data_IF_159157770572
#
_entry.id   IF_159157770572
#
_cell.length_a   1.000
_cell.length_b   1.000
_cell.length_c   1.000
_cell.angle_alpha   90.00
_cell.angle_beta   90.00
_cell.angle_gamma   90.00
#
_symmetry.space_group_name_H-M   'P 1'
#
loop_
_entity.id
_entity.type
_entity.pdbx_description
1 polymer ?
#
# COMPACT_ATOMS: atom_id res chain seq x y z
N UNK A 1 6.23 -23.90 -2.15
CA UNK A 1 5.87 -22.54 -3.71
C UNK A 1 4.30 -22.91 -3.97
N UNK A 2 3.46 -22.14 -4.40
CA UNK A 2 2.02 -21.86 -4.76
C UNK A 2 1.99 -21.24 -5.97
N UNK A 3 0.85 -21.70 -6.89
CA UNK A 3 0.63 -21.69 -7.77
C UNK A 3 -1.10 -21.30 -8.40
N UNK A 4 -1.61 -20.58 -8.94
CA UNK A 4 -2.52 -20.52 -9.63
C UNK A 4 -2.45 -21.17 -11.49
N UNK A 5 -3.49 -22.31 -11.40
CA UNK A 5 -2.81 -22.95 -12.71
C UNK A 5 -4.11 -23.61 -13.20
N UNK A 6 -4.15 -24.41 -14.02
CA UNK A 6 -5.15 -25.34 -15.02
C UNK A 6 -4.73 -26.02 -16.01
N UNK A 7 -5.86 -27.27 -16.95
CA UNK A 7 -5.44 -27.55 -17.73
C UNK A 7 -5.34 -26.59 -19.35
N UNK A 8 -5.58 -25.62 -19.58
CA UNK A 8 -5.07 -24.75 -20.53
C UNK A 8 -3.84 -23.98 -20.47
N UNK A 9 -3.69 -24.03 -18.91
CA UNK A 9 -2.29 -23.44 -19.02
C UNK A 9 -0.70 -24.08 -18.68
N UNK A 10 -1.20 -25.35 -17.98
CA UNK A 10 -0.27 -26.26 -17.02
C UNK A 10 -0.48 -27.70 -17.46
N UNK A 11 -1.53 -27.91 -18.29
CA UNK A 11 -1.64 -28.80 -18.20
C UNK A 11 -2.39 -30.61 -17.58
N UNK A 12 -2.59 -29.70 -16.58
CA UNK A 12 -3.41 -30.27 -15.30
C UNK A 12 -4.98 -30.50 -15.32
N UNK A 13 -4.99 -31.74 -14.99
CA UNK A 13 -6.57 -31.96 -14.88
C UNK A 13 -7.64 -31.31 -13.85
N UNK A 14 -6.58 -31.31 -12.68
CA UNK A 14 -7.49 -30.73 -11.85
C UNK A 14 -6.81 -29.50 -11.26
N UNK A 15 -7.72 -27.86 -11.51
CA UNK A 15 -7.22 -26.43 -11.25
C UNK A 15 -6.14 -26.63 -9.91
N UNK A 16 -5.34 -25.78 -9.90
CA UNK A 16 -4.74 -25.11 -8.76
C UNK A 16 -4.98 -24.07 -8.55
N UNK A 17 -5.61 -24.26 -7.01
CA UNK A 17 -5.69 -22.41 -6.83
C UNK A 17 -4.74 -22.24 -4.99
N UNK A 18 -3.66 -22.96 -5.10
CA UNK A 18 -3.55 -23.04 -4.06
C UNK A 18 -2.98 -21.59 -3.21
N UNK A 19 -2.72 -20.74 -3.99
CA UNK A 19 -2.24 -19.07 -3.76
C UNK A 19 -3.63 -18.44 -3.41
N UNK A 20 -4.87 -18.96 -3.17
CA UNK A 20 -6.01 -18.57 -2.91
C UNK A 20 -6.30 -18.74 -1.78
N UNK A 21 -5.71 -20.24 -1.41
CA UNK A 21 -6.03 -21.05 -0.31
C UNK A 21 -4.98 -20.58 1.09
N UNK A 22 -3.51 -20.54 0.40
CA UNK A 22 -2.81 -19.66 1.31
C UNK A 22 -3.16 -18.26 1.96
N UNK A 23 -3.30 -17.37 0.84
CA UNK A 23 -4.32 -16.44 1.28
C UNK A 23 -4.95 -16.30 2.63
N UNK A 24 -6.32 -17.02 2.14
CA UNK A 24 -7.26 -17.16 3.29
C UNK A 24 -6.72 -17.69 4.44
N UNK A 25 -5.86 -18.87 4.52
CA UNK A 25 -5.62 -19.59 5.92
C UNK A 25 -4.93 -18.56 6.26
N UNK A 26 -4.03 -17.29 5.66
CA UNK A 26 -3.18 -16.49 6.43
C UNK A 26 -3.99 -15.60 6.69
N UNK A 27 -4.73 -15.12 6.86
CA UNK A 27 -5.64 -14.20 7.22
C UNK A 27 -6.32 -14.79 8.13
N UNK A 28 -7.27 -16.03 8.13
CA UNK A 28 -7.97 -16.43 9.22
C UNK A 28 -7.15 -16.79 10.66
N UNK A 29 -6.01 -17.06 10.66
CA UNK A 29 -4.63 -17.34 11.23
C UNK A 29 -3.74 -16.54 11.97
N UNK A 30 -3.68 -15.29 11.05
CA UNK A 30 -3.13 -13.85 11.79
C UNK A 30 -4.17 -13.57 13.31
N UNK A 31 -3.53 -12.76 14.17
CA UNK A 31 -3.50 -12.93 15.69
C UNK A 31 -3.56 -11.37 15.74
N UNK A 32 -2.43 -10.41 15.48
CA UNK A 32 -1.78 -9.40 15.32
C UNK A 32 -2.62 -8.37 14.84
N UNK A 33 -1.84 -8.46 13.55
CA UNK A 33 -2.01 -7.73 11.27
C UNK A 33 -1.94 -8.21 10.51
N UNK A 34 -2.22 -7.47 9.51
CA UNK A 34 -2.22 -8.29 8.27
C UNK A 34 -1.82 -6.83 7.79
N UNK A 35 -0.96 -6.87 6.45
CA UNK A 35 -0.29 -5.72 5.77
C UNK A 35 -0.29 -6.48 4.79
N UNK A 36 -1.29 -5.73 3.50
CA UNK A 36 -1.18 -6.12 1.99
C UNK A 36 -0.95 -4.93 1.31
N UNK A 37 0.15 -5.17 0.31
CA UNK A 37 0.18 -4.22 -0.74
C UNK A 37 -0.15 -4.89 -2.39
N UNK A 38 -1.11 -4.50 -2.74
CA UNK A 38 -1.86 -5.17 -4.12
C UNK A 38 -2.30 -4.16 -4.87
N UNK A 39 -1.89 -4.55 -6.37
CA UNK A 39 -2.77 -3.85 -7.30
C UNK A 39 -3.99 -3.31 -8.02
N UNK A 40 -4.49 -4.75 -7.32
CA UNK A 40 -5.99 -4.61 -7.43
C UNK A 40 -6.95 -5.06 -5.66
N UNK A 41 -7.90 -4.82 -5.63
CA UNK A 41 -8.14 -5.82 -4.40
C UNK A 41 -9.85 -5.44 -5.07
N UNK A 42 -10.17 -6.61 -5.79
CA UNK A 42 -11.72 -6.89 -6.33
C UNK A 42 -11.82 -8.65 -5.82
N UNK A 43 -12.50 -8.04 -4.67
CA UNK A 43 -13.18 -9.63 -3.99
C UNK A 43 -14.63 -8.66 -2.97
N UNK A 44 -15.89 -9.08 -3.63
CA UNK A 44 -16.73 -9.08 -2.55
C UNK A 44 -17.53 -9.52 -2.20
N UNK A 45 -18.24 -9.94 -0.92
CA UNK A 45 -18.62 -11.36 -0.27
C UNK A 45 -19.72 -11.05 -0.83
N UNK A 46 -20.03 -12.53 -1.29
CA UNK A 46 -21.62 -13.10 -1.31
C UNK A 46 -22.40 -12.47 -2.84
N UNK A 47 -21.55 -12.37 -3.85
CA UNK A 47 -21.51 -11.56 -4.81
C UNK A 47 -21.67 -12.99 -6.38
N UNK A 48 -22.20 -12.52 -7.32
CA UNK A 48 -22.72 -13.80 -8.47
C UNK A 48 -21.56 -13.53 -9.33
N UNK A 49 -20.60 -12.51 -9.22
CA UNK A 49 -19.39 -12.11 -10.22
C UNK A 49 -18.29 -11.92 -9.96
N UNK A 50 -17.96 -11.46 -8.50
CA UNK A 50 -17.02 -11.83 -7.85
C UNK A 50 -17.05 -12.94 -6.03
N UNK A 51 -15.63 -14.43 -6.84
CA UNK A 51 -15.94 -15.42 -5.99
C UNK A 51 -14.99 -15.41 -5.18
N UNK A 52 -13.71 -14.72 -5.43
CA UNK A 52 -12.16 -14.84 -4.41
C UNK A 52 -13.02 -14.58 -2.75
N UNK A 53 -12.80 -15.41 -2.32
CA UNK A 53 -13.17 -15.54 -0.88
C UNK A 53 -12.43 -14.49 0.03
N UNK A 54 -11.51 -13.60 -0.21
CA UNK A 54 -10.53 -12.31 0.46
C UNK A 54 -11.34 -11.50 1.64
N UNK A 55 -12.06 -10.82 0.65
CA UNK A 55 -12.94 -9.82 1.26
C UNK A 55 -13.91 -10.42 2.49
N UNK A 56 -14.24 -11.77 2.34
CA UNK A 56 -15.01 -12.70 3.06
C UNK A 56 -14.58 -12.44 4.54
N UNK A 57 -12.85 -13.26 4.03
CA UNK A 57 -12.21 -14.06 5.08
C UNK A 57 -11.51 -12.83 5.37
N UNK A 58 -11.27 -11.48 5.38
CA UNK A 58 -10.61 -10.26 6.46
C UNK A 58 -11.94 -9.86 7.30
N UNK A 59 -13.21 -9.72 6.31
CA UNK A 59 -14.16 -9.70 7.37
C UNK A 59 -14.39 -10.44 8.42
N UNK A 60 -14.83 -11.47 8.07
CA UNK A 60 -14.82 -12.68 9.35
C UNK A 60 -13.22 -12.63 10.41
N UNK A 61 -12.18 -12.28 10.02
CA UNK A 61 -11.26 -12.52 10.92
C UNK A 61 -11.37 -10.24 11.91
N UNK A 62 -11.85 -9.40 11.32
CA UNK A 62 -11.79 -8.43 11.96
C UNK A 62 -13.13 -8.50 12.99
N UNK A 63 -14.25 -8.80 12.58
CA UNK A 63 -14.81 -9.42 13.48
C UNK A 63 -15.05 -10.08 14.52
N UNK A 64 -14.42 -10.89 14.19
CA UNK A 64 -13.78 -12.16 15.20
C UNK A 64 -13.08 -11.21 16.00
N UNK A 65 -12.07 -10.52 15.83
CA UNK A 65 -11.05 -9.89 16.56
C UNK A 65 -12.14 -8.93 17.57
N UNK A 66 -12.86 -7.85 16.58
CA UNK A 66 -14.35 -7.11 17.40
C UNK A 66 -14.91 -8.16 18.64
N UNK A 67 -15.44 -9.11 18.39
CA UNK A 67 -16.17 -9.57 19.53
C UNK A 67 -15.00 -10.44 20.52
N UNK A 68 -13.77 -10.48 20.24
CA UNK A 68 -12.66 -11.01 21.32
C UNK A 68 -12.22 -9.97 22.20
N UNK A 69 -12.43 -8.46 21.72
CA UNK A 69 -11.96 -6.93 22.48
C UNK A 69 -10.43 -7.41 22.24
N UNK A 70 -9.96 -7.95 21.08
CA UNK A 70 -8.23 -7.91 20.43
C UNK A 70 -8.35 -6.59 19.72
N UNK A 71 -7.06 -5.94 20.43
CA UNK A 71 -6.51 -5.39 18.90
C UNK A 71 -6.06 -6.08 17.94
N UNK A 72 -6.25 -5.36 16.95
CA UNK A 72 -6.21 -6.34 15.48
C UNK A 72 -6.18 -5.15 14.52
N UNK A 73 -5.17 -4.70 13.83
CA UNK A 73 -5.24 -4.23 12.38
C UNK A 73 -4.80 -4.43 10.93
N UNK A 74 -5.19 -4.13 10.11
CA UNK A 74 -4.97 -4.20 8.66
C UNK A 74 -4.97 -3.34 7.87
N UNK A 75 -4.22 -3.10 7.08
CA UNK A 75 -3.32 -2.49 6.51
C UNK A 75 -3.29 -2.85 5.15
N UNK A 76 -4.03 -1.83 4.41
CA UNK A 76 -3.93 -2.36 2.62
C UNK A 76 -3.53 -0.88 1.68
N UNK A 77 -2.75 -1.27 1.20
CA UNK A 77 -1.81 0.04 0.30
C UNK A 77 -2.45 -0.83 -1.55
N UNK A 78 -3.07 0.07 -1.96
CA UNK A 78 -3.57 0.33 -3.32
C UNK A 78 -3.23 1.06 -4.18
N UNK A 79 -2.59 1.24 -5.49
CA UNK A 79 -2.66 2.45 -6.66
C UNK A 79 -3.53 3.19 -6.31
N UNK A 80 -3.64 4.34 -6.42
CA UNK A 80 -4.38 6.04 -6.39
C UNK A 80 -5.24 5.30 -8.09
N UNK A 81 -4.63 5.47 -8.72
CA UNK A 81 -5.66 5.05 -10.08
C UNK A 81 -4.83 3.97 -10.63
N UNK A 82 -5.47 2.62 -11.41
CA UNK A 82 -5.05 1.90 -12.31
C UNK A 82 -4.16 2.37 -13.21
N UNK A 83 -3.08 1.72 -13.65
CA UNK A 83 -2.43 2.16 -14.80
C UNK A 83 -2.67 1.47 -16.19
N UNK A 84 -3.43 2.20 -16.78
CA UNK A 84 -4.07 2.11 -18.45
C UNK A 84 -3.97 3.28 -18.83
N UNK A 85 -3.43 2.99 -20.28
CA UNK A 85 -3.35 4.12 -21.24
C UNK A 85 -4.81 4.33 -21.72
N UNK A 86 -5.45 5.65 -20.69
CA UNK A 86 -6.53 6.47 -21.20
C UNK A 86 -6.55 7.82 -19.59
N UNK A 87 -7.15 8.82 -20.40
CA UNK A 87 -7.69 9.90 -19.49
C UNK A 87 -9.29 9.35 -19.01
N UNK A 88 -9.03 9.52 -17.66
CA UNK A 88 -10.47 9.43 -16.92
C UNK A 88 -11.79 10.40 -17.29
N UNK A 89 -12.60 9.59 -17.67
CA UNK A 89 -13.59 10.41 -18.42
C UNK A 89 -13.97 10.53 -19.92
N UNK A 90 -13.03 9.63 -20.55
CA UNK A 90 -13.10 9.32 -21.80
C UNK A 90 -13.65 7.74 -22.03
N UNK A 91 -14.01 8.01 -23.26
CA UNK A 91 -13.98 6.17 -23.89
C UNK A 91 -13.03 5.60 -23.95
N UNK A 92 -11.46 6.04 -23.90
CA UNK A 92 -10.57 5.21 -23.86
C UNK A 92 -10.22 4.79 -22.41
N UNK A 93 -10.38 5.14 -21.84
CA UNK A 93 -10.72 5.34 -20.50
C UNK A 93 -11.43 4.09 -19.31
N UNK A 94 -12.76 3.81 -20.52
CA UNK A 94 -13.58 2.37 -19.91
C UNK A 94 -12.79 1.18 -19.23
N UNK A 95 -11.70 0.76 -19.38
CA UNK A 95 -11.06 0.07 -18.58
C UNK A 95 -10.68 0.68 -17.04
N UNK A 96 -9.96 1.60 -17.02
CA UNK A 96 -9.70 2.31 -16.19
C UNK A 96 -11.17 2.56 -14.97
N UNK A 97 -12.29 2.91 -15.47
CA UNK A 97 -13.73 3.00 -15.17
C UNK A 97 -13.65 1.68 -14.32
N UNK A 98 -13.83 0.49 -14.93
CA UNK A 98 -14.24 -0.90 -14.78
C UNK A 98 -13.52 -1.18 -13.59
N UNK A 99 -11.92 -1.15 -13.70
CA UNK A 99 -11.40 -1.33 -12.44
C UNK A 99 -11.64 -0.76 -11.33
N UNK A 100 -11.98 0.63 -11.33
CA UNK A 100 -11.72 1.62 -10.33
C UNK A 100 -13.48 1.20 -10.17
N UNK A 101 -13.98 0.88 -10.93
CA UNK A 101 -15.65 0.49 -10.36
C UNK A 101 -15.63 -0.31 -9.26
N UNK A 102 -14.87 -1.73 -9.65
CA UNK A 102 -14.91 -3.14 -8.62
C UNK A 102 -13.74 -2.95 -7.59
N UNK A 103 -12.99 -2.16 -7.82
CA UNK A 103 -12.45 -1.58 -6.53
C UNK A 103 -12.64 -1.40 -5.44
N UNK A 104 -13.87 -0.14 -5.90
CA UNK A 104 -14.71 0.97 -5.20
C UNK A 104 -15.50 0.15 -4.20
N UNK A 105 -16.46 -1.09 -5.39
CA UNK A 105 -17.91 -2.19 -5.15
C UNK A 105 -16.75 -3.47 -4.15
N UNK A 106 -15.76 -3.39 -4.06
CA UNK A 106 -14.89 -4.77 -2.93
C UNK A 106 -15.04 -4.04 -1.80
N UNK A 107 -14.35 -2.24 -2.28
CA UNK A 107 -14.55 -1.61 -0.40
C UNK A 107 -15.48 -1.14 0.51
N UNK A 108 -16.08 -0.07 -0.60
CA UNK A 108 -17.02 0.84 0.11
C UNK A 108 -18.16 0.99 -0.66
N UNK A 109 -18.48 0.37 -1.62
CA UNK A 109 -19.52 1.04 -2.70
C UNK A 109 -19.99 0.22 -3.45
N UNK A 110 -20.51 -1.00 -2.33
CA UNK A 110 -20.61 -2.57 -3.34
C UNK A 110 -22.44 -3.04 -3.11
N UNK A 111 -23.01 -2.00 -2.96
CA UNK A 111 -24.62 -1.59 -2.83
C UNK A 111 -24.72 -2.67 -1.28
N UNK A 112 -23.70 -2.29 -0.24
CA UNK A 112 -24.31 -3.05 1.04
C UNK A 112 -23.36 -4.45 1.28
N UNK A 113 -22.53 -5.09 0.16
CA UNK A 113 -21.83 -5.62 0.66
C UNK A 113 -20.88 -5.57 0.33
N UNK A 114 -19.91 -4.41 0.19
CA UNK A 114 -18.47 -4.17 0.38
C UNK A 114 -18.30 -4.70 1.66
N UNK A 115 -16.79 -4.54 1.53
CA UNK A 115 -16.14 -5.13 3.07
C UNK A 115 -16.82 -3.73 4.25
N UNK A 116 -16.16 -2.39 4.38
CA UNK A 116 -16.60 -1.85 4.73
C UNK A 116 -18.37 -1.60 5.18
N UNK A 117 -19.25 -1.40 4.15
CA UNK A 117 -20.59 -1.49 4.12
C UNK A 117 -21.36 -2.41 5.24
N UNK A 118 -20.33 -3.75 5.04
CA UNK A 118 -20.77 -4.81 5.87
C UNK A 118 -20.30 -4.51 7.62
N UNK A 119 -18.71 -3.95 7.70
CA UNK A 119 -18.24 -3.95 8.67
C UNK A 119 -18.83 -2.55 10.14
N UNK A 120 -19.65 -1.33 9.33
CA UNK A 120 -20.18 -0.97 9.98
C UNK A 120 -21.44 -0.89 10.56
N UNK A 121 -22.13 -1.96 9.63
CA UNK A 121 -23.37 -2.85 10.42
C UNK A 121 -23.35 -3.56 12.23
N UNK A 122 -22.47 -3.42 12.45
CA UNK A 122 -21.74 -4.28 12.95
C UNK A 122 -20.55 -4.05 13.82
N UNK A 123 -19.46 -2.58 13.63
CA UNK A 123 -18.53 -3.01 14.31
C UNK A 123 -18.65 -0.56 14.16
N UNK A 124 -18.59 -0.84 15.18
CA UNK A 124 -18.95 1.23 15.72
C UNK A 124 -18.18 1.64 14.38
N UNK A 125 -16.74 0.95 15.10
CA UNK A 125 -15.77 2.22 14.18
C UNK A 125 -14.86 1.19 13.63
N UNK A 126 -14.95 0.71 12.02
CA UNK A 126 -14.35 -0.29 11.21
C UNK A 126 -12.82 0.16 10.89
N UNK A 127 -12.46 1.90 10.93
CA UNK A 127 -11.36 2.28 10.35
C UNK A 127 -10.39 1.89 11.86
N UNK A 128 -10.56 1.64 13.02
CA UNK A 128 -10.38 1.16 14.11
C UNK A 128 -8.86 -0.48 13.93
N UNK A 129 -9.55 -1.02 13.00
CA UNK A 129 -9.41 -2.15 12.32
C UNK A 129 -8.33 -2.25 11.22
N UNK A 130 -9.08 -1.62 10.05
CA UNK A 130 -8.96 -1.75 8.48
C UNK A 130 -8.64 -0.28 7.95
N UNK A 131 -7.32 0.07 7.51
CA UNK A 131 -7.53 1.43 7.05
C UNK A 131 -6.71 1.10 5.51
N UNK A 132 -7.05 1.87 4.69
CA UNK A 132 -6.65 2.12 3.21
C UNK A 132 -5.73 2.86 2.92
N UNK A 133 -4.45 3.18 2.26
CA UNK A 133 -3.85 4.08 1.52
C UNK A 133 -3.33 3.84 0.26
N UNK A 134 -2.80 5.03 -0.19
CA UNK A 134 -2.22 5.06 -1.29
C UNK A 134 -0.92 6.06 -1.79
N UNK A 135 0.15 5.57 -2.45
CA UNK A 135 1.52 6.39 -2.43
C UNK A 135 1.03 7.57 -3.31
N UNK A 136 1.93 8.65 -3.32
CA UNK A 136 2.08 10.00 -4.07
C UNK A 136 3.18 10.34 -3.71
N UNK A 137 4.19 11.07 -4.72
CA UNK A 137 5.37 11.82 -4.42
C UNK A 137 5.21 12.88 -5.29
N UNK A 138 6.02 14.06 -4.60
CA UNK A 138 5.89 15.47 -5.52
C UNK A 138 8.01 15.33 -5.04
N UNK A 139 7.92 16.35 -6.22
CA UNK A 139 9.76 17.06 -6.37
C UNK A 139 9.27 17.85 -7.45
N UNK A 140 10.80 19.14 -7.48
CA UNK A 140 10.92 19.74 -8.21
C UNK A 140 11.88 19.83 -9.64
N UNK A 141 10.61 19.68 -10.77
CA UNK A 141 11.13 19.69 -12.24
C UNK A 141 10.97 20.86 -12.95
N UNK A 142 12.19 21.13 -13.64
CA UNK A 142 12.20 22.58 -14.61
C UNK A 142 11.92 23.89 -13.50
N UNK A 143 12.01 23.78 -12.38
CA UNK A 143 11.60 24.82 -11.43
C UNK A 143 9.90 24.60 -11.07
N UNK A 144 9.53 23.96 -11.38
CA UNK A 144 8.01 23.47 -10.83
C UNK A 144 7.65 22.50 -10.27
N UNK A 145 7.17 22.49 -8.81
CA UNK A 145 6.88 21.48 -8.09
C UNK A 145 5.75 20.92 -9.10
N UNK A 146 6.12 19.46 -8.99
CA UNK A 146 4.94 18.41 -9.91
C UNK A 146 4.83 17.75 -8.63
N UNK A 147 3.69 16.45 -8.81
CA UNK A 147 3.29 15.88 -8.23
C UNK A 147 2.77 14.46 -9.11
N UNK A 148 2.97 12.90 -8.73
CA UNK A 148 2.96 11.98 -8.89
C UNK A 148 2.17 10.65 -8.88
N UNK A 149 1.50 9.88 -8.35
CA UNK A 149 1.11 8.69 -8.05
C UNK A 149 2.18 7.84 -7.66
N UNK A 150 2.58 7.32 -6.86
CA UNK A 150 3.22 5.89 -6.70
C UNK A 150 2.58 4.76 -6.90
N UNK A 151 2.74 4.10 -8.49
CA UNK A 151 2.51 3.18 -8.64
C UNK A 151 2.51 2.08 -7.84
N UNK A 152 1.22 0.98 -7.53
CA UNK A 152 1.59 0.03 -6.16
C UNK A 152 1.59 -1.18 -7.36
N UNK A 153 2.73 -1.77 -7.66
CA UNK A 153 2.26 -3.47 -8.47
C UNK A 153 2.29 -4.38 -7.62
N UNK A 154 2.65 -4.13 -6.41
CA UNK A 154 2.94 -5.19 -5.16
C UNK A 154 2.11 -6.01 -5.64
N UNK A 155 2.23 -7.82 -5.35
CA UNK A 155 1.19 -8.62 -4.67
C UNK A 155 1.70 -9.16 -3.58
N UNK A 156 1.14 -8.47 -2.41
CA UNK A 156 2.67 -9.38 -0.84
C UNK A 156 1.77 -8.61 -0.02
N UNK A 157 1.70 -9.92 0.95
CA UNK A 157 0.97 -9.75 1.93
C UNK A 157 1.57 -10.52 3.26
N UNK A 158 2.13 -9.95 4.08
CA UNK A 158 2.43 -9.94 5.71
C UNK A 158 1.91 -10.09 6.79
N UNK A 159 1.80 -11.09 7.45
CA UNK A 159 1.06 -11.89 8.68
C UNK A 159 1.90 -11.46 9.87
N UNK A 160 1.48 -10.81 10.94
CA UNK A 160 2.06 -10.97 12.15
C UNK A 160 3.80 -10.90 12.03
N UNK A 161 4.19 -10.14 11.40
CA UNK A 161 5.89 -10.34 11.23
C UNK A 161 6.15 -11.69 11.40
N UNK A 162 5.70 -12.63 10.94
CA UNK A 162 6.05 -14.40 10.78
C UNK A 162 5.84 -14.76 9.51
N UNK A 163 4.99 -14.49 8.66
CA UNK A 163 4.52 -15.02 7.36
C UNK A 163 4.09 -13.81 6.86
N UNK A 164 5.27 -14.56 4.72
CA UNK A 164 4.83 -13.33 4.01
C UNK A 164 4.41 -14.50 2.91
N UNK A 165 3.56 -13.73 2.07
CA UNK A 165 3.44 -14.08 0.63
C UNK A 165 3.63 -13.15 -0.48
N UNK A 166 4.51 -13.28 -1.26
CA UNK A 166 4.72 -13.21 -2.88
C UNK A 166 4.56 -13.17 -3.85
N UNK A 167 4.53 -13.06 -4.87
CA UNK A 167 4.00 -13.30 -5.76
C UNK A 167 3.65 -12.42 -7.00
N UNK A 168 2.60 -13.07 -7.79
CA UNK A 168 2.20 -12.02 -9.42
C UNK A 168 0.53 -11.99 -9.52
N UNK A 169 -0.21 -12.66 -8.05
CA UNK A 169 -1.64 -12.85 -8.23
C UNK A 169 -2.00 -11.82 -7.65
N UNK A 170 -2.64 -10.87 -7.89
CA UNK A 170 -3.79 -10.26 -7.74
C UNK A 170 -4.26 -10.27 -6.66
N UNK A 171 -5.39 -9.81 -5.75
CA UNK A 171 -6.36 -10.28 -5.12
C UNK A 171 -7.46 -9.29 -6.36
N UNK A 172 -8.01 -10.47 -6.78
CA UNK A 172 -9.04 -10.58 -8.09
C UNK A 172 -8.92 -12.15 -8.54
N UNK A 173 -10.52 -12.49 -9.01
CA UNK A 173 -10.63 -13.75 -9.61
C UNK A 173 -9.90 -13.98 -10.78
N UNK A 174 -9.05 -13.18 -11.34
CA UNK A 174 -8.31 -13.72 -12.33
C UNK A 174 -7.25 -14.15 -11.94
N UNK A 175 -6.53 -13.73 -10.96
CA UNK A 175 -5.37 -14.56 -10.69
C UNK A 175 -5.52 -15.64 -9.83
N UNK A 176 -6.62 -15.61 -8.30
CA UNK A 176 -6.62 -16.27 -7.33
C UNK A 176 -7.67 -17.99 -8.01
N UNK A 177 -8.25 -17.84 -8.61
CA UNK A 177 -9.50 -18.95 -8.80
C UNK A 177 -8.42 -20.30 -9.87
N UNK A 178 -7.66 -19.88 -9.87
CA UNK A 178 -6.91 -21.05 -10.92
C UNK A 178 -7.22 -21.57 -12.40
N UNK A 179 -8.24 -21.34 -12.57
CA UNK A 179 -9.04 -21.18 -13.99
C UNK A 179 -8.41 -20.33 -15.04
N UNK A 180 -8.29 -19.08 -14.41
CA UNK A 180 -8.01 -18.00 -14.96
C UNK A 180 -6.54 -17.90 -15.48
N UNK A 181 -5.95 -16.88 -14.81
CA UNK A 181 -4.40 -16.58 -15.27
C UNK A 181 -3.51 -17.65 -14.40
N UNK A 182 -2.52 -17.79 -14.91
CA UNK A 182 -1.27 -18.25 -14.15
C UNK A 182 -0.58 -17.66 -13.32
N UNK A 183 -0.40 -17.87 -12.43
CA UNK A 183 0.31 -17.07 -11.25
C UNK A 183 1.39 -18.07 -10.47
N UNK A 184 2.19 -17.65 -9.83
CA UNK A 184 3.15 -17.96 -9.24
C UNK A 184 3.10 -17.26 -7.65
N UNK A 185 3.10 -17.90 -6.63
CA UNK A 185 3.53 -16.84 -5.38
C UNK A 185 4.48 -17.67 -4.83
N UNK A 186 5.48 -17.63 -3.56
CA UNK A 186 6.28 -17.89 -2.42
C UNK A 186 5.42 -17.59 -1.17
N UNK A 187 5.01 -18.74 -0.08
CA UNK A 187 4.74 -18.40 1.07
C UNK A 187 5.99 -18.60 1.89
N UNK A 188 6.48 -17.47 2.55
CA UNK A 188 7.88 -17.50 3.43
C UNK A 188 6.89 -17.66 4.97
N UNK A 189 8.31 -18.82 5.86
CA UNK A 189 7.42 -18.78 6.96
C UNK A 189 8.95 -18.61 7.53
N UNK A 190 8.72 -17.36 8.45
CA UNK A 190 10.52 -17.70 9.43
C UNK A 190 10.70 -18.59 10.10
N UNK A 191 11.69 -19.22 9.66
CA UNK A 191 12.36 -20.34 10.68
C UNK A 191 12.96 -19.40 12.40
N UNK A 192 13.51 -18.78 11.65
CA UNK A 192 14.54 -17.58 12.87
C UNK A 192 14.03 -16.20 13.45
N UNK A 193 13.59 -16.45 14.72
CA UNK A 193 13.29 -15.11 15.02
C UNK A 193 14.17 -14.23 15.74
N UNK A 194 13.60 -12.77 16.10
CA UNK A 194 14.01 -11.43 16.79
C UNK A 194 13.65 -11.11 17.38
N UNK A 195 14.28 -10.50 18.34
CA UNK A 195 13.73 -9.50 19.51
C UNK A 195 12.65 -8.19 18.53
N UNK A 196 11.83 -8.32 18.89
CA UNK A 196 10.43 -7.54 18.48
C UNK A 196 9.26 -6.83 19.96
N UNK A 197 8.51 -6.10 19.33
CA UNK A 197 7.77 -5.83 19.98
C UNK A 197 6.41 -5.43 19.40
N UNK A 198 5.35 -5.99 20.26
CA UNK A 198 3.75 -6.41 19.48
C UNK A 198 2.68 -6.02 20.56
N UNK A 199 1.87 -4.49 20.12
CA UNK A 199 1.05 -4.05 20.97
C UNK A 199 2.17 -3.54 22.17
N UNK A 200 3.17 -3.03 22.05
CA UNK A 200 4.27 -2.52 23.58
C UNK A 200 4.97 -3.66 23.82
N UNK A 201 4.35 -5.01 23.95
CA UNK A 201 4.99 -6.04 24.79
C UNK A 201 6.07 -6.94 23.68
N UNK A 202 6.74 -7.45 24.73
CA UNK A 202 7.96 -8.44 23.81
C UNK A 202 7.62 -9.15 23.03
N UNK A 203 8.31 -9.40 21.97
CA UNK A 203 7.36 -10.19 20.74
C UNK A 203 8.64 -10.90 19.99
N UNK A 204 8.29 -12.53 19.60
CA UNK A 204 9.67 -12.79 18.71
C UNK A 204 8.96 -12.95 17.36
N UNK A 205 9.58 -11.89 16.45
CA UNK A 205 9.18 -11.72 15.11
C UNK A 205 10.37 -12.31 14.29
N UNK A 206 9.24 -13.19 13.23
CA UNK A 206 10.23 -13.61 11.94
C UNK A 206 11.49 -12.80 11.43
N UNK A 207 12.31 -12.88 11.37
CA UNK A 207 13.77 -11.83 11.02
C UNK A 207 13.55 -11.45 9.35
N UNK A 208 12.76 -12.31 8.61
CA UNK A 208 12.58 -11.63 7.23
C UNK A 208 11.40 -11.00 7.17
N UNK A 209 9.93 -11.55 7.71
CA UNK A 209 9.19 -11.07 7.60
C UNK A 209 9.08 -9.51 8.32
N UNK A 210 9.71 -9.72 9.43
CA UNK A 210 9.88 -8.01 10.32
C UNK A 210 10.70 -7.23 9.39
N UNK A 211 11.74 -7.51 8.59
CA UNK A 211 12.80 -6.54 8.56
C UNK A 211 12.48 -6.75 7.10
N UNK A 212 12.03 -7.23 6.24
CA UNK A 212 10.91 -6.48 4.75
C UNK A 212 9.61 -5.61 5.47
N UNK A 213 8.98 -5.71 6.24
CA UNK A 213 8.09 -4.85 6.96
C UNK A 213 8.49 -3.25 7.22
N UNK A 214 9.29 -3.88 7.98
CA UNK A 214 10.50 -2.61 7.87
C UNK A 214 11.05 -1.67 7.00
N UNK A 215 11.58 -2.27 6.30
CA UNK A 215 12.05 -1.50 4.96
C UNK A 215 10.95 -0.45 4.23
N UNK A 216 9.78 -1.93 3.80
CA UNK A 216 8.37 -0.70 3.74
C UNK A 216 7.94 0.20 4.17
N UNK A 217 8.06 0.44 5.31
CA UNK A 217 7.46 1.55 6.37
C UNK A 217 8.34 2.29 6.07
N UNK A 218 9.70 2.23 6.24
CA UNK A 218 11.20 2.80 5.96
C UNK A 218 10.41 4.14 4.90
N UNK A 219 10.86 2.98 3.36
CA UNK A 219 10.44 3.75 2.27
C UNK A 219 8.79 4.60 2.65
N UNK A 220 8.17 4.14 2.64
CA UNK A 220 6.65 4.94 3.08
C UNK A 220 6.65 6.17 3.54
N UNK A 221 6.93 5.95 4.94
CA UNK A 221 6.75 6.79 5.90
C UNK A 221 7.90 8.08 5.88
N UNK A 222 9.41 7.44 5.25
CA UNK A 222 10.27 8.28 5.52
C UNK A 222 10.17 9.51 3.99
N UNK A 223 9.25 8.79 2.76
CA UNK A 223 8.74 9.71 1.55
C UNK A 223 7.89 11.18 2.23
N UNK A 224 7.32 10.73 3.80
CA UNK A 224 7.03 11.97 4.34
C UNK A 224 7.83 12.62 4.83
N UNK A 225 9.10 12.43 5.28
CA UNK A 225 9.92 13.29 6.01
C UNK A 225 11.00 13.86 5.46
N UNK A 226 11.38 13.62 4.23
CA UNK A 226 12.19 13.74 3.31
C UNK A 226 12.16 15.22 2.51
N UNK A 227 10.56 15.49 2.28
CA UNK A 227 9.39 16.46 1.78
C UNK A 227 9.79 17.74 2.94
N UNK A 228 10.23 17.69 4.27
CA UNK A 228 10.51 18.73 5.20
C UNK A 228 12.41 18.85 5.36
N UNK A 229 12.65 17.64 5.43
CA UNK A 229 14.17 18.37 5.21
C UNK A 229 14.75 18.81 4.47
N UNK A 230 14.50 18.58 2.97
CA UNK A 230 14.80 19.44 2.06
C UNK A 230 14.36 20.43 1.61
N UNK A 231 13.09 20.28 1.72
CA UNK A 231 12.64 22.34 2.28
C UNK A 231 12.99 23.02 3.11
N UNK A 232 13.13 22.68 4.62
CA UNK A 232 13.87 23.16 5.65
C UNK A 232 15.20 23.60 5.55
N UNK A 233 16.13 22.72 4.71
CA UNK A 233 17.42 22.71 4.25
C UNK A 233 17.57 23.69 3.58
N UNK A 234 16.50 23.86 2.70
CA UNK A 234 16.65 24.92 1.29
C UNK A 234 16.64 26.09 1.71
N UNK A 235 15.25 26.59 2.65
CA UNK A 235 14.97 28.00 2.80
C UNK A 235 15.86 28.12 4.49
N UNK A 236 16.52 27.40 4.62
CA UNK A 236 17.25 28.34 5.71
C UNK A 236 18.93 28.79 5.28
N UNK A 237 19.28 27.87 4.13
CA UNK A 237 20.77 28.52 3.32
C UNK A 237 20.17 29.65 2.18
N UNK A 238 18.80 29.64 1.79
CA UNK A 238 18.83 30.69 1.41
C UNK A 238 18.27 32.21 1.90
N UNK A 239 17.95 31.76 3.01
CA UNK A 239 17.56 32.73 3.66
C UNK A 239 18.42 33.22 4.43
N UNK A 240 19.92 32.55 4.88
CA UNK A 240 21.03 32.94 5.08
C UNK A 240 21.80 33.77 4.40
N UNK A 241 22.22 33.07 3.44
CA UNK A 241 22.66 33.71 2.44
C UNK A 241 22.28 34.42 1.83
N UNK A 242 21.00 35.09 1.95
CA UNK A 242 20.42 36.25 1.31
C UNK A 242 20.21 37.10 2.49
N UNK A 243 20.30 37.02 3.21
CA UNK A 243 20.61 37.82 4.99
C UNK A 243 21.82 38.13 4.84
N UNK A 244 23.13 37.38 4.61
CA UNK A 244 24.11 37.76 4.43
C UNK A 244 24.79 38.78 3.54
N UNK A 245 24.27 38.57 2.08
CA UNK A 245 24.21 39.38 1.47
C UNK A 245 23.84 40.72 1.30
N UNK A 246 22.84 40.96 2.18
CA UNK A 246 22.03 42.06 2.03
C UNK A 246 22.96 42.85 3.58
N UNK A 247 23.54 42.49 4.57
CA UNK A 247 24.05 42.51 5.14
C UNK A 247 25.88 43.07 4.66
N UNK A 248 26.39 42.80 3.73
CA UNK A 248 27.88 42.95 3.07
C UNK A 248 27.20 44.39 2.25
N UNK A 249 26.23 44.40 1.18
CA UNK A 249 25.39 45.48 0.73
C UNK A 249 25.19 46.52 0.93
N UNK A 250 24.44 46.73 2.11
CA UNK A 250 24.64 47.71 2.96
C UNK A 250 25.55 48.17 4.25
N UNK A 251 26.77 47.68 4.30
CA UNK A 251 27.70 47.96 5.07
C UNK A 251 29.08 48.82 4.27
N UNK A 252 28.65 49.15 2.99
CA UNK A 252 29.86 50.45 1.82
C UNK A 252 29.19 51.31 1.75
N UNK A 253 29.22 52.34 2.55
CA UNK A 253 29.01 53.55 2.37
C UNK A 253 30.09 54.08 0.77
N UNK A 254 29.08 54.72 -0.10
CA UNK A 254 29.71 55.36 -1.17
C UNK A 254 30.31 57.02 -0.89
N UNK A 255 31.60 56.51 -0.35
CA UNK A 255 32.20 57.87 -0.43
C UNK A 255 32.99 58.25 -1.92
N UNK A 256 32.42 59.10 -2.67
CA UNK A 256 33.03 60.03 -3.77
C UNK A 256 34.68 59.91 -4.05
N UNK A 257 34.35 59.54 -5.41
CA UNK A 257 35.69 60.04 -6.38
C UNK A 257 35.52 61.41 -6.34
N UNK A 258 36.75 61.93 -6.18
CA UNK A 258 37.43 63.38 -5.92
C UNK A 258 38.33 63.69 -7.43
N UNK A 259 37.95 63.56 -8.59
CA UNK A 259 38.93 64.15 -9.75
C UNK A 259 39.90 65.07 -8.86
N UNK A 260 41.21 65.14 -8.74
CA UNK A 260 42.40 65.87 -8.70
C UNK A 260 43.40 65.27 -9.73
N UNK A 261 43.99 66.04 -10.68
CA UNK A 261 45.37 65.55 -11.49
C UNK A 261 46.22 65.55 -10.98
N UNK A 262 48.03 65.72 -12.31
CA UNK A 262 49.06 65.77 -11.87
C UNK A 262 50.07 64.50 -11.65
#
# INVERSE_FOLDING_TARGET
>A
ILRSSAAWSAGIEIPEYSIHTAYTDLIVSAQHYIYIENQFFISIADDRTVVNQISAAIYEKILAAHRAQKKFKVYVVLPLLPAFEGQLGTPTGSSIQAIIHWNYASICRGNGNSLLERLVKVVPDPFQYISFYGLRKHEEMLGKITTELVYVHSKLMIVDDRSVIIGSANINDRSLLGTRDSELAILVQDPRFVDSKMDGQPFKAGAFACSLRKSLFRFQIHSFTHSTTHSFIHSFIHSFIHSLIRSFTHSFPQRTLGIAGG
#
